data_IF_663860574016
#
_entry.id   IF_663860574016
#
_cell.length_a   1.000
_cell.length_b   1.000
_cell.length_c   1.000
_cell.angle_alpha   90.00
_cell.angle_beta   90.00
_cell.angle_gamma   90.00
#
_symmetry.space_group_name_H-M   'P 1'
#
loop_
_entity.id
_entity.type
_entity.pdbx_description
1 polymer ?
#
# COMPACT_ATOMS: atom_id res chain seq x y z
N UNK A 1 -1.39 -5.33 12.44
CA UNK A 1 0.16 -6.04 12.91
C UNK A 1 1.60 -5.05 13.26
N UNK A 2 1.32 -4.52 14.51
CA UNK A 2 2.15 -3.91 14.59
C UNK A 2 3.33 -4.35 15.70
N UNK A 3 4.67 -4.15 15.18
CA UNK A 3 5.82 -4.72 16.19
C UNK A 3 6.52 -3.43 16.84
N UNK A 4 6.98 -4.03 17.74
CA UNK A 4 7.85 -2.65 18.18
C UNK A 4 9.37 -3.05 18.00
N UNK A 5 10.64 -2.29 17.55
CA UNK A 5 11.34 -2.86 16.91
C UNK A 5 12.52 -1.40 17.42
N UNK A 6 13.51 -2.20 18.08
CA UNK A 6 14.47 -1.44 18.43
C UNK A 6 15.69 -0.62 17.46
N UNK A 7 15.44 0.87 17.27
CA UNK A 7 15.83 0.92 16.68
C UNK A 7 17.36 2.02 17.10
N UNK A 8 18.68 1.97 16.57
CA UNK A 8 19.76 2.81 17.08
C UNK A 8 19.57 3.88 16.49
N UNK A 9 20.10 5.48 16.94
CA UNK A 9 20.18 6.30 16.83
C UNK A 9 21.10 6.34 15.52
N UNK A 10 20.69 7.60 14.72
CA UNK A 10 21.20 7.89 13.24
C UNK A 10 21.66 8.72 13.22
N UNK A 11 23.14 9.30 12.45
CA UNK A 11 22.93 10.59 12.21
C UNK A 11 22.12 11.24 11.05
N UNK A 12 21.49 12.29 10.75
CA UNK A 12 20.93 13.03 9.73
C UNK A 12 21.65 13.60 8.69
N UNK A 13 21.88 12.80 7.86
CA UNK A 13 22.99 12.98 6.67
C UNK A 13 22.39 14.42 5.95
N UNK A 14 21.47 15.19 6.17
CA UNK A 14 21.43 16.61 5.55
C UNK A 14 20.84 17.29 6.78
N UNK A 15 20.81 17.43 7.90
CA UNK A 15 21.00 18.61 9.03
C UNK A 15 21.43 20.10 8.23
N UNK A 16 20.44 21.09 8.12
CA UNK A 16 20.75 22.27 7.30
C UNK A 16 22.29 23.02 8.11
N UNK A 17 22.72 23.15 6.73
CA UNK A 17 23.58 24.08 7.06
C UNK A 17 23.81 25.15 7.88
N UNK A 18 24.89 24.88 8.94
CA UNK A 18 24.92 25.97 10.24
C UNK A 18 24.42 24.83 11.47
N UNK A 19 24.46 24.03 12.24
CA UNK A 19 24.46 23.22 13.62
C UNK A 19 24.60 21.76 13.79
N UNK A 20 25.56 21.31 13.73
CA UNK A 20 25.81 19.96 14.55
C UNK A 20 25.73 18.94 13.47
N UNK A 21 26.16 17.37 13.79
CA UNK A 21 25.65 16.25 13.12
C UNK A 21 24.07 16.21 14.08
N UNK A 22 22.85 16.33 13.31
CA UNK A 22 21.81 16.17 14.43
C UNK A 22 21.67 14.88 13.99
N UNK A 23 20.81 14.51 15.60
CA UNK A 23 20.90 12.53 15.55
C UNK A 23 19.39 12.33 15.41
N UNK A 24 18.98 11.53 14.79
CA UNK A 24 17.51 10.67 14.73
C UNK A 24 17.62 10.10 16.16
N UNK A 25 17.10 10.42 17.35
CA UNK A 25 17.11 9.50 18.79
C UNK A 25 16.80 8.00 18.30
N UNK A 26 17.39 7.16 19.06
CA UNK A 26 17.33 6.23 19.04
C UNK A 26 16.11 5.85 20.17
N UNK A 27 15.51 4.35 19.60
CA UNK A 27 14.82 3.86 20.78
C UNK A 27 13.34 3.13 20.29
N UNK A 28 12.68 2.33 20.92
CA UNK A 28 11.53 1.59 20.54
C UNK A 28 10.52 2.15 19.57
N UNK A 29 10.40 1.74 18.43
CA UNK A 29 9.37 2.25 17.75
C UNK A 29 8.69 1.48 17.17
N UNK A 30 7.80 1.74 16.72
CA UNK A 30 6.58 1.05 15.99
C UNK A 30 6.63 1.01 14.66
N UNK A 31 6.58 -0.11 14.18
CA UNK A 31 6.41 -0.47 12.72
C UNK A 31 5.20 -1.50 12.53
N UNK A 32 4.94 -1.38 10.94
CA UNK A 32 3.77 -2.61 10.45
C UNK A 32 4.27 -3.65 10.45
N UNK A 33 3.84 -5.25 10.45
CA UNK A 33 4.87 -6.19 10.06
C UNK A 33 3.76 -6.70 9.23
N UNK A 34 4.57 -7.92 8.32
CA UNK A 34 3.88 -8.23 6.81
C UNK A 34 2.80 -8.93 7.49
N UNK A 35 1.79 -9.33 5.97
CA UNK A 35 0.16 -9.94 6.46
C UNK A 35 0.83 -11.00 5.90
N UNK A 36 0.28 -12.33 5.74
CA UNK A 36 0.43 -13.17 4.32
C UNK A 36 -0.93 -12.27 3.28
N UNK A 37 -1.06 -12.58 2.12
CA UNK A 37 -1.56 -12.21 0.93
C UNK A 37 -2.93 -12.74 0.67
N UNK A 38 -2.68 -13.96 1.37
CA UNK A 38 -4.25 -14.60 1.58
C UNK A 38 -5.37 -14.49 2.33
N UNK A 39 -4.90 -13.19 3.59
CA UNK A 39 -5.38 -12.91 4.52
C UNK A 39 -6.54 -11.60 4.40
N UNK A 40 -5.79 -11.08 3.15
CA UNK A 40 -6.45 -10.16 2.84
C UNK A 40 -7.37 -9.60 1.61
N UNK A 41 -7.98 -8.86 1.52
CA UNK A 41 -9.21 -8.77 0.39
C UNK A 41 -9.32 -7.34 0.12
N UNK A 42 -9.27 -7.07 -1.43
CA UNK A 42 -9.68 -6.19 -2.34
C UNK A 42 -10.52 -5.65 -1.93
N UNK A 43 -10.67 -4.07 -1.18
CA UNK A 43 -11.75 -3.47 -1.54
C UNK A 43 -12.23 -2.26 -2.59
N UNK A 44 -13.66 -3.03 -2.95
CA UNK A 44 -14.04 -2.40 -4.56
C UNK A 44 -14.39 -0.89 -4.47
N UNK A 45 -13.69 0.26 -5.01
CA UNK A 45 -13.84 1.77 -4.58
C UNK A 45 -15.51 2.23 -5.12
N UNK A 46 -15.87 1.40 -5.93
CA UNK A 46 -17.52 1.36 -5.90
C UNK A 46 -18.75 1.23 -5.01
N UNK A 47 -19.05 -0.19 -4.60
CA UNK A 47 -19.43 -0.85 -3.71
C UNK A 47 -19.43 -0.81 -2.33
N UNK A 48 -17.64 -0.58 -2.20
CA UNK A 48 -16.96 -0.28 -0.76
C UNK A 48 -16.75 -1.37 0.26
N UNK A 49 -17.18 -2.51 -0.38
CA UNK A 49 -17.25 -3.78 0.18
C UNK A 49 -16.06 -4.91 0.00
N UNK A 50 -15.62 -5.67 0.61
CA UNK A 50 -14.60 -6.30 0.44
C UNK A 50 -15.22 -7.08 -0.77
N UNK A 51 -14.33 -7.93 -1.82
CA UNK A 51 -14.66 -8.27 -3.06
C UNK A 51 -13.22 -9.11 -3.55
N UNK A 52 -13.81 -10.34 -4.27
CA UNK A 52 -13.08 -10.94 -5.71
C UNK A 52 -12.88 -10.05 -7.02
N UNK A 53 -11.41 -10.50 -7.04
CA UNK A 53 -11.29 -9.95 -8.44
C UNK A 53 -11.38 -10.71 -9.23
N UNK A 54 -11.72 -10.14 -11.13
CA UNK A 54 -11.43 -10.99 -11.88
C UNK A 54 -10.95 -9.73 -12.88
N UNK A 55 -10.38 -10.47 -13.96
CA UNK A 55 -9.86 -9.80 -15.40
C UNK A 55 -10.35 -9.77 -16.25
N UNK A 56 -10.55 -8.64 -17.03
CA UNK A 56 -10.90 -7.76 -18.53
C UNK A 56 -10.02 -7.43 -19.30
N UNK A 57 -10.33 -7.49 -20.44
CA UNK A 57 -9.36 -6.89 -21.67
C UNK A 57 -10.30 -5.80 -22.31
N UNK A 58 -9.33 -4.45 -22.07
CA UNK A 58 -10.06 -3.41 -22.68
C UNK A 58 -8.92 -2.49 -23.54
N UNK A 59 -9.58 -2.08 -24.84
CA UNK A 59 -8.69 -1.50 -25.88
C UNK A 59 -8.66 -0.11 -25.20
N UNK A 60 -7.84 0.49 -25.04
CA UNK A 60 -7.22 2.10 -24.37
C UNK A 60 -5.78 2.22 -25.37
N UNK A 61 -6.45 3.46 -26.18
CA UNK A 61 -5.92 3.98 -27.48
C UNK A 61 -4.76 2.95 -27.98
N UNK A 62 -5.51 2.16 -28.85
CA UNK A 62 -5.11 1.14 -29.45
C UNK A 62 -3.83 0.09 -28.73
N UNK A 63 -4.30 -0.27 -27.55
CA UNK A 63 -3.33 -1.14 -26.83
C UNK A 63 -4.59 -1.93 -26.02
N UNK A 64 -4.00 -3.11 -26.19
CA UNK A 64 -4.59 -3.93 -25.09
C UNK A 64 -4.07 -4.37 -23.62
N UNK A 65 -5.18 -3.46 -22.60
CA UNK A 65 -4.84 -3.69 -21.71
C UNK A 65 -5.57 -4.36 -20.92
N UNK A 66 -5.05 -5.13 -19.80
CA UNK A 66 -5.69 -5.99 -18.75
C UNK A 66 -6.38 -5.14 -17.21
N UNK A 67 -7.08 -5.15 -16.94
CA UNK A 67 -8.28 -4.60 -15.85
C UNK A 67 -8.43 -5.11 -15.02
N UNK A 68 -8.67 -4.60 -13.80
CA UNK A 68 -9.35 -5.82 -12.46
C UNK A 68 -10.75 -5.37 -12.36
N UNK A 69 -11.23 -6.32 -12.52
CA UNK A 69 -12.81 -5.98 -12.00
C UNK A 69 -13.86 -6.74 -11.21
N UNK A 70 -14.33 -5.65 -10.20
CA UNK A 70 -15.32 -6.26 -9.08
C UNK A 70 -16.54 -7.79 -9.10
N UNK A 71 -16.04 -9.01 -8.78
CA UNK A 71 -16.73 -10.33 -8.96
C UNK A 71 -18.47 -10.52 -8.58
N UNK A 72 -18.23 -9.11 -7.35
CA UNK A 72 -19.17 -9.32 -6.43
C UNK A 72 -20.57 -8.82 -7.40
N UNK A 73 -21.58 -9.88 -6.89
CA UNK A 73 -22.98 -9.44 -7.67
C UNK A 73 -23.21 -7.72 -7.55
N UNK A 74 -23.73 -7.59 -8.20
CA UNK A 74 -24.39 -6.29 -8.56
C UNK A 74 -23.78 -4.67 -8.63
N UNK A 75 -22.55 -5.30 -8.90
CA UNK A 75 -21.30 -4.18 -9.14
C UNK A 75 -20.52 -4.17 -10.52
N UNK A 76 -19.72 -5.40 -10.58
CA UNK A 76 -19.22 -5.63 -11.98
C UNK A 76 -18.42 -4.74 -12.52
N UNK A 77 -17.69 -3.35 -11.85
CA UNK A 77 -16.86 -2.46 -11.99
C UNK A 77 -15.66 -2.18 -11.88
N UNK A 78 -15.00 -2.02 -13.23
CA UNK A 78 -13.48 -1.43 -12.77
C UNK A 78 -13.27 -0.97 -11.27
N UNK A 79 -11.95 -1.77 -10.84
CA UNK A 79 -10.91 -1.60 -9.39
C UNK A 79 -10.04 -1.01 -9.73
N UNK A 80 -9.51 -0.75 -10.95
CA UNK A 80 -8.18 0.60 -11.47
C UNK A 80 -8.21 1.60 -12.03
N UNK A 81 -9.64 1.93 -11.35
CA UNK A 81 -9.80 3.76 -11.61
C UNK A 81 -8.63 4.44 -11.34
#
# INVERSE_FOLDING_TARGET
NIVKRHQRPRPIQKASRMGGPQMIPGGIVEKPAPLPVSNVMVVCPTCKRPTRVGTVVKTVKDKTVRVRVCKREGCGQEIDR
#
